data_IF_601193537515
#
_entry.id   IF_601193537515
#
_cell.length_a   1.000
_cell.length_b   1.000
_cell.length_c   1.000
_cell.angle_alpha   90.00
_cell.angle_beta   90.00
_cell.angle_gamma   90.00
#
_symmetry.space_group_name_H-M   'P 1'
#
loop_
_entity.id
_entity.type
_entity.pdbx_description
1 polymer ?
#
# COMPACT_ATOMS: atom_id res chain seq x y z
N UNK A 1 4.58 5.19 15.99
CA UNK A 1 3.71 4.70 15.25
C UNK A 1 2.51 4.43 15.52
N UNK A 2 2.23 5.01 16.76
CA UNK A 2 0.35 5.00 17.14
C UNK A 2 -0.13 6.53 16.15
N UNK A 3 1.07 7.72 16.51
CA UNK A 3 0.70 8.74 16.25
C UNK A 3 0.58 9.31 14.27
N UNK A 4 1.59 8.26 13.71
CA UNK A 4 1.22 8.18 12.45
C UNK A 4 -0.18 7.31 11.98
N UNK A 5 -0.65 5.86 12.60
CA UNK A 5 -1.43 5.77 12.43
C UNK A 5 -2.98 6.77 12.60
N UNK A 6 -2.84 7.79 13.72
CA UNK A 6 -3.93 8.40 14.10
C UNK A 6 -3.94 9.68 13.27
N UNK A 7 -3.10 10.36 12.66
CA UNK A 7 -2.79 11.14 11.41
C UNK A 7 -3.30 10.91 9.86
N UNK A 8 -3.59 9.23 9.84
CA UNK A 8 -4.13 8.75 8.84
C UNK A 8 -5.72 8.64 8.66
N UNK A 9 -6.26 9.15 10.24
CA UNK A 9 -7.50 9.45 10.20
C UNK A 9 -8.25 8.28 10.09
N UNK A 10 -8.02 6.91 9.69
CA UNK A 10 -8.65 5.45 8.89
C UNK A 10 -8.49 5.63 7.94
N UNK A 11 -7.76 6.19 6.65
CA UNK A 11 -7.37 5.86 5.20
C UNK A 11 -6.47 4.41 5.73
N UNK A 12 -6.73 3.66 4.75
CA UNK A 12 -5.96 2.00 4.60
C UNK A 12 -4.53 2.99 3.59
N UNK A 13 -3.42 2.57 4.57
CA UNK A 13 -2.16 2.80 3.75
C UNK A 13 -1.72 1.90 2.56
N UNK A 14 -1.93 1.29 1.51
CA UNK A 14 -2.06 0.32 0.51
C UNK A 14 -1.07 1.08 -1.03
N UNK A 15 0.01 0.40 -1.42
CA UNK A 15 0.50 1.28 -2.51
C UNK A 15 -0.68 0.66 -3.80
N UNK A 16 -0.99 1.42 -4.32
CA UNK A 16 -2.38 1.45 -5.47
C UNK A 16 -1.25 1.39 -6.71
N UNK A 17 -1.08 1.38 -7.54
CA UNK A 17 -1.36 2.00 -8.79
C UNK A 17 -2.16 1.32 -10.29
N UNK A 18 -2.07 1.62 -11.57
CA UNK A 18 -2.65 0.58 -12.57
C UNK A 18 -2.32 -0.36 -12.68
N UNK A 19 -3.45 -1.22 -12.63
CA UNK A 19 -2.98 -2.80 -13.09
C UNK A 19 -2.40 -2.94 -14.70
N UNK A 20 -1.76 -3.95 -14.82
CA UNK A 20 -1.56 -4.23 -15.90
C UNK A 20 -3.25 -5.32 -16.74
N UNK A 21 -3.31 -5.23 -17.82
CA UNK A 21 -4.42 -5.63 -18.24
C UNK A 21 -4.69 -7.07 -18.06
N UNK A 22 -3.47 -7.49 -18.21
CA UNK A 22 -2.83 -9.47 -18.03
C UNK A 22 -2.82 -9.75 -16.64
N UNK A 23 -3.06 -9.01 -15.55
CA UNK A 23 -2.78 -9.40 -13.95
C UNK A 23 -4.30 -10.42 -13.85
N UNK A 24 -5.43 -10.03 -14.27
CA UNK A 24 -6.68 -10.29 -13.64
C UNK A 24 -7.40 -11.16 -14.94
N UNK A 25 -8.26 -12.44 -14.93
CA UNK A 25 -9.13 -12.76 -15.96
C UNK A 25 -10.10 -12.22 -16.57
N UNK A 26 -9.79 -11.60 -17.48
CA UNK A 26 -10.85 -10.93 -17.92
C UNK A 26 -12.19 -11.27 -18.57
N UNK A 27 -12.35 -12.51 -18.56
CA UNK A 27 -13.30 -13.53 -18.90
C UNK A 27 -14.39 -14.18 -17.65
N UNK A 28 -13.43 -14.03 -16.35
CA UNK A 28 -14.75 -13.93 -14.96
C UNK A 28 -15.47 -12.72 -15.31
N UNK A 29 -16.68 -13.02 -14.67
CA UNK A 29 -17.43 -12.07 -13.86
C UNK A 29 -17.36 -11.63 -12.40
N UNK A 30 -16.57 -9.79 -12.84
CA UNK A 30 -16.04 -9.25 -11.54
C UNK A 30 -17.69 -8.57 -10.86
N UNK A 31 -18.41 -8.71 -11.03
CA UNK A 31 -19.77 -7.88 -10.65
C UNK A 31 -19.60 -8.50 -8.49
N UNK A 32 -20.13 -7.55 -7.82
CA UNK A 32 -20.74 -7.74 -6.66
C UNK A 32 -21.90 -9.29 -6.43
N UNK A 33 -22.45 -9.24 -7.12
CA UNK A 33 -23.22 -10.90 -7.43
C UNK A 33 -23.05 -11.79 -7.44
N UNK A 34 -21.96 -11.85 -9.03
CA UNK A 34 -21.62 -13.07 -9.30
C UNK A 34 -20.52 -13.19 -8.32
N UNK A 35 -19.85 -12.88 -7.40
CA UNK A 35 -19.21 -12.73 -6.93
C UNK A 35 -19.53 -13.26 -5.50
N UNK A 36 -20.42 -13.32 -5.37
CA UNK A 36 -21.44 -13.68 -3.80
C UNK A 36 -21.16 -11.71 -2.68
N UNK A 37 -20.71 -11.44 -2.81
CA UNK A 37 -19.90 -10.23 -2.09
C UNK A 37 -21.05 -9.68 -0.94
N UNK A 38 -22.39 -9.73 -1.09
CA UNK A 38 -23.13 -9.47 -0.03
C UNK A 38 -24.53 -10.65 -0.16
N UNK A 39 -24.41 -11.18 1.00
CA UNK A 39 -25.22 -12.00 1.02
C UNK A 39 -26.76 -11.97 1.20
N UNK A 40 -27.64 -12.66 1.22
CA UNK A 40 -29.20 -12.25 1.81
C UNK A 40 -29.19 -11.78 2.85
N UNK A 41 -30.07 -10.85 3.32
CA UNK A 41 -30.07 -10.16 4.07
C UNK A 41 -28.79 -8.87 4.54
N UNK A 42 -28.09 -9.08 3.78
CA UNK A 42 -27.23 -7.57 3.78
C UNK A 42 -27.58 -6.31 3.31
N UNK A 43 -27.47 -5.11 4.27
CA UNK A 43 -27.54 -4.34 4.37
C UNK A 43 -27.55 -3.36 3.43
N UNK A 44 -26.85 -4.13 2.07
CA UNK A 44 -26.10 -3.34 0.97
C UNK A 44 -27.02 -2.80 -0.25
N UNK A 45 -26.28 -1.51 0.05
CA UNK A 45 -27.51 -0.70 -0.94
C UNK A 45 -27.23 -1.56 -2.42
N UNK A 46 -28.47 -0.70 -3.32
CA UNK A 46 -28.47 -1.24 -4.66
C UNK A 46 -27.55 -1.07 -5.68
N UNK A 47 -26.62 0.07 -5.41
CA UNK A 47 -25.72 0.78 -6.22
C UNK A 47 -24.50 -0.68 -5.72
N UNK A 48 -23.65 -0.75 -4.36
CA UNK A 48 -23.17 -1.91 -3.80
C UNK A 48 -23.26 -3.35 -4.35
N UNK A 49 -24.87 -4.30 -4.41
CA UNK A 49 -24.78 -4.69 -4.71
C UNK A 49 -24.23 -5.28 -6.49
N UNK A 50 -24.82 -4.04 -7.59
CA UNK A 50 -24.15 -4.03 -8.93
C UNK A 50 -23.23 -3.16 -8.82
N UNK A 51 -22.19 -3.67 -7.84
CA UNK A 51 -20.64 -2.59 -8.42
C UNK A 51 -20.15 -3.76 -8.62
N UNK A 52 -19.00 -2.91 -9.86
CA UNK A 52 -17.80 -4.00 -10.51
C UNK A 52 -16.84 -3.64 -9.84
N UNK A 53 -16.36 -4.72 -9.19
CA UNK A 53 -14.93 -4.75 -9.08
C UNK A 53 -13.86 -3.87 -9.88
N UNK A 54 -12.80 -3.37 -9.58
CA UNK A 54 -11.83 -2.53 -9.90
C UNK A 54 -10.31 -3.36 -9.55
N UNK A 55 -9.31 -3.22 -10.42
CA UNK A 55 -8.49 -3.56 -10.72
C UNK A 55 -6.81 -2.79 -10.58
N UNK A 56 -6.38 -3.32 -9.17
CA UNK A 56 -5.12 -2.17 -9.01
C UNK A 56 -3.97 -2.91 -8.53
N UNK A 57 -2.66 -2.95 -8.75
CA UNK A 57 -1.79 -3.25 -8.61
C UNK A 57 -1.35 -2.71 -7.43
N UNK A 58 -0.42 -3.43 -6.78
CA UNK A 58 0.16 -2.98 -5.20
C UNK A 58 1.00 -4.55 -4.65
N UNK A 59 1.66 -4.06 -3.75
CA UNK A 59 2.65 -4.59 -2.79
C UNK A 59 1.60 -5.40 -1.27
N UNK A 60 1.88 -6.43 -1.34
CA UNK A 60 1.08 -7.30 -0.27
C UNK A 60 1.28 -7.01 1.06
N UNK A 61 2.20 -5.64 1.47
CA UNK A 61 2.49 -5.20 2.70
C UNK A 61 1.17 -3.86 2.80
N UNK A 62 0.49 -3.80 3.62
CA UNK A 62 -0.22 -3.10 3.94
C UNK A 62 -1.22 -2.45 5.57
N UNK A 63 -1.24 -1.40 5.56
CA UNK A 63 -1.68 -0.86 6.66
C UNK A 63 -2.88 -0.63 6.45
N UNK A 64 -3.88 -1.48 7.08
CA UNK A 64 -5.83 -1.40 7.24
C UNK A 64 -6.10 -1.51 8.53
N UNK A 65 -6.93 0.20 8.04
CA UNK A 65 -8.00 0.43 9.61
C UNK A 65 -9.10 -0.78 10.19
N UNK A 66 -9.00 -0.43 11.41
CA UNK A 66 -9.88 -1.62 12.30
C UNK A 66 -11.60 -1.53 11.07
N UNK A 67 -12.24 0.01 10.44
CA UNK A 67 -13.14 -0.52 9.96
C UNK A 67 -13.19 -1.03 8.96
N UNK A 68 -11.79 -0.83 8.40
CA UNK A 68 -11.85 -1.80 7.32
C UNK A 68 -11.67 -3.53 7.48
N UNK A 69 -11.38 -3.62 7.63
CA UNK A 69 -11.13 -4.97 8.46
C UNK A 69 -12.37 -5.96 9.32
N UNK A 70 -12.99 -4.96 9.63
CA UNK A 70 -14.39 -5.15 10.48
C UNK A 70 -15.47 -5.59 9.28
N UNK A 71 -15.07 -4.51 8.28
CA UNK A 71 -16.37 -4.55 7.24
C UNK A 71 -15.82 -5.78 6.36
N UNK A 72 -14.36 -6.09 5.79
CA UNK A 72 -14.33 -7.61 5.46
C UNK A 72 -14.31 -8.58 5.80
N UNK A 73 -14.74 -8.56 7.19
CA UNK A 73 -14.84 -10.16 7.79
C UNK A 73 -16.70 -9.89 8.47
N UNK A 74 -16.88 -9.07 8.46
CA UNK A 74 -18.37 -9.12 9.27
C UNK A 74 -19.08 -8.59 8.25
N UNK A 75 -18.99 -7.67 6.88
CA UNK A 75 -19.73 -6.69 6.17
C UNK A 75 -20.01 -7.85 4.61
N UNK A 76 -18.75 -8.35 4.33
CA UNK A 76 -18.94 -9.26 2.92
C UNK A 76 -18.18 -10.32 3.19
N UNK A 77 -18.92 -11.59 2.40
CA UNK A 77 -18.47 -12.58 2.04
C UNK A 77 -17.09 -12.48 1.01
N UNK A 78 -16.32 -12.81 1.14
CA UNK A 78 -14.68 -13.01 0.23
C UNK A 78 -14.57 -14.08 -0.25
N UNK A 79 -15.21 -14.94 -0.19
CA UNK A 79 -14.54 -16.68 -0.30
C UNK A 79 -14.72 -16.65 -1.59
N UNK A 80 -15.50 -16.84 -2.75
CA UNK A 80 -15.50 -16.61 -3.85
C UNK A 80 -14.53 -15.77 -4.53
N UNK A 81 -14.07 -14.34 -3.97
CA UNK A 81 -13.25 -13.84 -4.78
C UNK A 81 -12.05 -14.22 -4.44
N UNK A 82 -11.53 -14.75 -2.94
CA UNK A 82 -10.01 -15.10 -2.53
C UNK A 82 -10.27 -16.76 -3.22
N UNK A 83 -10.62 -17.40 -3.98
CA UNK A 83 -10.87 -18.37 -4.63
C UNK A 83 -10.14 -18.28 -6.20
N UNK A 84 -11.00 -17.24 -6.61
CA UNK A 84 -10.88 -16.50 -7.87
C UNK A 84 -9.04 -15.48 -8.07
N UNK A 85 -8.91 -14.71 -7.34
CA UNK A 85 -7.45 -14.29 -6.80
C UNK A 85 -7.48 -13.65 -5.70
N UNK A 86 -6.02 -12.87 -5.57
CA UNK A 86 -5.11 -12.39 -4.44
C UNK A 86 -4.77 -11.41 -4.86
N UNK A 87 -5.72 -10.20 -4.97
CA UNK A 87 -5.36 -9.14 -5.42
C UNK A 87 -6.24 -7.68 -4.49
N UNK A 88 -5.50 -6.34 -4.70
CA UNK A 88 -6.32 -5.83 -3.67
C UNK A 88 -7.10 -4.81 -4.02
N UNK A 89 -8.03 -5.11 -4.95
CA UNK A 89 -9.28 -4.90 -5.85
C UNK A 89 -10.42 -3.80 -4.95
N UNK A 90 -10.68 -4.66 -3.81
CA UNK A 90 -11.06 -3.95 -2.62
C UNK A 90 -11.18 -2.25 -2.53
N UNK A 91 -9.59 -2.33 -2.31
CA UNK A 91 -9.44 -1.20 -2.19
C UNK A 91 -9.84 0.20 -3.05
N UNK A 92 -10.03 -0.11 -4.32
CA UNK A 92 -10.23 0.94 -5.19
C UNK A 92 -11.81 0.78 -6.10
N UNK A 93 -12.34 -0.04 -5.20
CA UNK A 93 -13.44 -0.41 -5.97
C UNK A 93 -14.78 0.80 -5.46
N UNK A 94 -14.06 1.75 -5.94
CA UNK A 94 -15.64 3.02 -5.33
C UNK A 94 -16.58 2.74 -4.63
N UNK A 95 -17.46 2.05 -5.61
CA UNK A 95 -19.03 1.41 -5.26
C UNK A 95 -18.91 0.39 -4.13
N UNK A 96 -18.48 -0.24 -3.45
CA UNK A 96 -18.14 -1.08 -2.73
C UNK A 96 -18.39 -0.16 -1.02
N UNK A 97 -18.36 0.87 -1.10
CA UNK A 97 -17.52 1.73 -0.35
C UNK A 97 -16.72 1.44 1.25
N UNK A 98 -15.69 0.49 0.78
CA UNK A 98 -15.07 0.03 1.96
C UNK A 98 -14.17 0.93 2.72
N UNK A 99 -14.54 0.84 3.92
CA UNK A 99 -13.83 2.10 4.74
C UNK A 99 -12.33 2.15 4.80
N UNK A 100 -12.22 3.10 4.78
CA UNK A 100 -10.18 3.94 4.60
C UNK A 100 -9.95 3.71 2.73
N UNK A 101 -10.54 3.22 2.11
CA UNK A 101 -10.89 3.01 0.21
C UNK A 101 -9.69 4.70 -0.24
N UNK A 102 -9.06 4.04 -1.12
CA UNK A 102 -8.74 5.19 -2.26
C UNK A 102 -9.61 5.18 -3.92
N UNK A 103 -9.64 5.94 -4.33
CA UNK A 103 -10.53 6.21 -5.53
C UNK A 103 -9.71 5.30 -6.83
N UNK A 104 -10.41 4.59 -7.67
CA UNK A 104 -10.10 4.21 -8.40
C UNK A 104 -9.28 4.99 -9.91
N UNK A 105 -9.92 6.02 -10.10
CA UNK A 105 -9.71 7.19 -11.34
C UNK A 105 -8.49 7.75 -10.70
N UNK A 106 -8.03 7.79 -9.48
CA UNK A 106 -6.60 8.33 -9.45
C UNK A 106 -5.39 7.43 -9.00
N UNK A 107 -5.81 6.20 -9.16
CA UNK A 107 -4.60 5.07 -8.96
C UNK A 107 -4.46 4.66 -10.26
N UNK A 108 -5.32 5.22 -11.24
CA UNK A 108 -4.88 5.24 -12.68
C UNK A 108 -4.05 6.05 -13.65
N UNK A 109 -3.74 7.40 -12.63
CA UNK A 109 -3.30 8.22 -13.30
C UNK A 109 -1.63 8.65 -12.19
N UNK A 110 -1.59 7.75 -11.27
CA UNK A 110 -0.03 7.69 -11.04
C UNK A 110 0.02 6.91 -9.34
N UNK A 111 1.07 7.45 -8.76
CA UNK A 111 1.24 6.79 -7.15
C UNK A 111 0.76 7.38 -6.04
N UNK A 112 -0.43 7.49 -5.12
CA UNK A 112 -0.58 7.76 -3.65
C UNK A 112 0.30 7.48 -2.54
N UNK A 113 1.29 7.16 -3.04
CA UNK A 113 2.81 6.91 -1.89
C UNK A 113 2.08 5.94 -0.71
N UNK A 114 2.73 4.98 -0.34
CA UNK A 114 2.34 4.27 0.79
C UNK A 114 3.90 4.25 2.14
N UNK A 115 3.87 4.07 3.01
CA UNK A 115 4.29 4.59 4.27
C UNK A 115 4.50 2.92 4.62
N UNK A 116 4.02 2.14 4.77
CA UNK A 116 3.70 0.67 4.99
C UNK A 116 4.80 0.10 5.08
N UNK A 117 5.62 -0.08 3.90
CA UNK A 117 7.54 -0.66 3.69
C UNK A 117 7.97 0.25 3.05
N UNK A 118 9.25 0.40 3.70
CA UNK A 118 10.23 0.39 2.51
C UNK A 118 11.09 -0.44 1.61
N UNK A 119 11.15 -0.99 0.80
CA UNK A 119 11.99 -1.66 0.43
C UNK A 119 12.65 -1.26 -0.94
N UNK A 120 14.04 -1.51 -0.81
CA UNK A 120 15.15 -1.35 -1.53
C UNK A 120 15.49 -2.32 -2.71
N UNK A 121 14.96 -2.04 -3.82
CA UNK A 121 15.10 -3.01 -5.13
C UNK A 121 16.18 -2.48 -5.85
N UNK A 122 17.19 -3.79 -6.36
CA UNK A 122 18.38 -3.96 -7.14
C UNK A 122 17.61 -3.72 -8.65
N UNK A 123 16.61 -2.77 -9.18
CA UNK A 123 16.66 -2.13 -10.14
C UNK A 123 17.55 -1.32 -10.63
N UNK A 124 18.77 -1.74 -11.17
CA UNK A 124 19.66 -1.20 -12.02
C UNK A 124 21.07 -0.11 -11.62
N UNK A 125 22.19 -0.68 -12.01
CA UNK A 125 23.24 0.31 -11.74
C UNK A 125 23.23 1.63 -11.91
N UNK A 126 24.05 2.81 -11.37
CA UNK A 126 25.17 2.90 -10.48
C UNK A 126 24.55 2.38 -8.71
N UNK A 127 23.47 2.10 -8.38
CA UNK A 127 23.44 2.12 -7.17
C UNK A 127 22.30 1.00 -6.75
N UNK A 128 23.26 -0.47 -7.34
CA UNK A 128 23.13 -1.60 -6.76
C UNK A 128 23.57 -1.21 -5.02
N UNK A 129 22.66 -2.29 -4.29
CA UNK A 129 22.28 -2.72 -2.81
C UNK A 129 23.62 -1.67 -2.44
N UNK A 130 23.24 -1.17 -1.09
CA UNK A 130 24.37 -0.42 -0.44
C UNK A 130 25.79 -1.66 0.31
N UNK A 131 24.88 -2.69 0.54
CA UNK A 131 24.99 -4.06 1.51
C UNK A 131 25.80 -4.56 0.33
N UNK A 132 25.24 -4.77 -0.92
CA UNK A 132 25.83 -5.65 -1.69
C UNK A 132 24.94 -7.08 -2.03
N UNK A 133 24.11 -7.14 -1.11
CA UNK A 133 23.49 -8.26 -1.01
C UNK A 133 22.14 -8.09 -1.09
N UNK A 134 21.48 -9.06 -2.10
CA UNK A 134 20.27 -8.85 -3.07
C UNK A 134 19.84 -10.43 -3.22
N UNK A 135 18.20 -10.54 -2.87
CA UNK A 135 17.89 -11.88 -3.05
C UNK A 135 16.27 -11.45 -3.69
N UNK A 136 16.11 -12.28 -4.77
CA UNK A 136 14.88 -12.12 -5.48
C UNK A 136 14.67 -10.64 -6.00
N UNK A 137 15.87 -9.80 -6.32
CA UNK A 137 15.65 -8.25 -6.76
C UNK A 137 15.45 -7.20 -5.58
N UNK A 138 15.59 -8.24 -4.59
CA UNK A 138 15.23 -7.22 -3.39
C UNK A 138 16.92 -7.05 -2.53
N UNK A 139 17.05 -6.05 -2.18
CA UNK A 139 18.20 -5.31 -1.28
C UNK A 139 18.17 -6.31 0.17
N UNK A 140 18.94 -6.75 0.62
CA UNK A 140 19.01 -7.56 2.21
C UNK A 140 19.59 -6.19 2.60
N UNK A 141 18.92 -5.60 3.66
CA UNK A 141 19.22 -4.22 4.33
C UNK A 141 20.83 -4.81 5.31
N UNK A 142 21.76 -3.74 5.63
CA UNK A 142 23.02 -3.69 6.44
C UNK A 142 22.59 -2.56 6.94
N UNK A 143 24.26 -2.55 7.90
CA UNK A 143 24.46 -1.26 8.44
C UNK A 143 24.62 -0.42 7.47
N UNK A 144 25.33 -0.29 6.22
CA UNK A 144 25.22 0.63 5.71
C UNK A 144 24.12 1.41 5.12
N UNK A 145 23.06 0.77 5.25
CA UNK A 145 21.44 1.57 4.99
C UNK A 145 21.32 2.37 6.14
N UNK A 146 21.64 2.27 7.46
CA UNK A 146 21.21 2.87 8.46
C UNK A 146 21.14 4.68 8.26
N UNK A 147 22.04 4.92 7.74
CA UNK A 147 22.04 6.61 7.81
C UNK A 147 20.26 6.79 6.98
N UNK A 148 19.97 6.12 6.53
CA UNK A 148 18.85 6.64 5.30
C UNK A 148 17.83 5.90 5.77
N UNK A 149 17.90 4.70 7.05
CA UNK A 149 16.92 4.17 7.54
C UNK A 149 16.30 5.37 8.96
N UNK A 150 17.67 5.99 9.54
CA UNK A 150 16.77 6.57 10.76
C UNK A 150 16.00 8.08 10.41
N UNK A 151 15.73 7.99 9.15
CA UNK A 151 14.83 9.48 8.68
C UNK A 151 14.01 8.63 7.48
N UNK A 152 13.78 7.53 7.42
CA UNK A 152 13.06 7.39 6.36
C UNK A 152 11.47 7.17 7.11
N UNK A 153 10.47 8.25 6.46
CA UNK A 153 9.08 8.14 6.53
C UNK A 153 8.53 6.36 7.34
N UNK A 154 8.66 5.70 6.27
CA UNK A 154 8.21 4.49 6.35
C UNK A 154 8.30 3.55 7.77
N UNK A 155 7.54 3.03 7.75
CA UNK A 155 6.93 2.52 9.28
C UNK A 155 7.85 0.99 9.60
N UNK A 156 7.75 0.37 8.65
CA UNK A 156 9.03 -0.69 8.19
C UNK A 156 9.57 -1.33 7.53
N UNK A 157 10.73 -1.63 7.32
CA UNK A 157 11.67 -1.70 5.99
C UNK A 157 11.67 -3.22 5.82
N UNK A 158 11.97 -4.06 4.95
CA UNK A 158 12.16 -5.37 3.83
C UNK A 158 12.95 -5.01 3.28
N UNK A 159 14.03 -6.02 3.10
CA UNK A 159 14.56 -7.27 3.67
C UNK A 159 15.41 -6.92 4.70
N UNK A 160 15.21 -7.46 5.61
CA UNK A 160 16.51 -7.80 6.75
C UNK A 160 16.88 -9.70 7.42
N UNK A 161 18.10 -9.80 7.60
CA UNK A 161 18.01 -11.42 7.34
C UNK A 161 19.47 -11.33 8.40
N UNK A 162 19.13 -11.70 9.93
CA UNK A 162 20.05 -11.81 10.69
C UNK A 162 21.40 -12.51 10.08
N UNK A 163 21.21 -13.42 9.25
CA UNK A 163 22.14 -14.60 9.32
C UNK A 163 23.14 -13.28 8.46
N UNK A 164 22.58 -11.78 7.23
CA UNK A 164 23.57 -11.92 6.72
C UNK A 164 24.45 -10.47 7.71
N UNK A 165 23.71 -9.53 8.09
CA UNK A 165 24.08 -8.65 8.99
C UNK A 165 23.09 -8.30 10.36
N UNK A 166 23.32 -8.87 11.31
CA UNK A 166 22.85 -8.95 12.57
C UNK A 166 22.67 -7.98 12.77
N UNK A 167 24.17 -6.92 12.83
CA UNK A 167 24.60 -5.41 13.81
C UNK A 167 23.68 -4.66 12.95
N UNK A 168 23.38 -4.39 11.85
CA UNK A 168 21.72 -3.09 11.08
C UNK A 168 20.67 -3.84 12.29
N UNK A 169 20.17 -4.78 12.26
CA UNK A 169 19.05 -5.48 13.37
C UNK A 169 18.85 -4.88 14.65
N UNK A 170 20.55 -5.01 14.83
CA UNK A 170 20.75 -4.90 16.56
C UNK A 170 20.91 -2.70 17.11
N UNK A 171 21.67 -2.68 16.04
CA UNK A 171 21.90 -0.93 15.82
C UNK A 171 19.95 -0.49 15.68
N UNK A 172 19.41 -0.77 14.78
CA UNK A 172 17.54 -0.56 14.56
C UNK A 172 17.15 -0.19 15.84
N UNK A 173 17.20 -1.86 16.94
CA UNK A 173 16.74 -1.82 17.98
C UNK A 173 16.98 -1.08 19.01
N UNK A 174 18.53 -0.63 18.87
CA UNK A 174 18.96 0.40 20.02
C UNK A 174 18.78 1.58 19.70
N UNK A 175 18.38 2.29 18.59
CA UNK A 175 17.76 3.56 17.86
C UNK A 175 15.81 3.94 17.90
N UNK A 176 16.03 2.62 17.73
CA UNK A 176 13.85 2.44 18.83
C UNK A 176 14.05 2.83 20.44
N UNK A 177 15.13 1.91 20.58
CA UNK A 177 14.97 1.62 22.29
C UNK A 177 15.56 3.28 23.11
N UNK A 178 16.29 3.68 22.29
CA UNK A 178 17.16 5.01 22.74
C UNK A 178 15.75 6.37 22.57
N UNK A 179 15.12 6.32 21.11
CA UNK A 179 14.03 7.11 21.05
C UNK A 179 12.55 7.44 21.78
N UNK A 180 12.66 5.78 22.68
CA UNK A 180 11.08 5.63 23.30
C UNK A 180 11.53 5.75 24.97
N UNK A 181 12.51 5.35 25.47
CA UNK A 181 13.22 5.25 26.73
C UNK A 181 13.74 5.67 26.95
N UNK A 182 14.56 6.66 26.40
CA UNK A 182 15.90 7.70 26.58
C UNK A 182 15.73 9.20 26.23
N UNK A 183 14.40 9.07 25.61
CA UNK A 183 13.99 10.55 25.22
C UNK A 183 14.89 11.35 23.34
N UNK A 184 16.10 10.27 23.28
CA UNK A 184 16.37 11.06 22.59
C UNK A 184 15.93 11.08 20.88
N UNK A 185 15.72 12.19 20.96
CA UNK A 185 14.85 12.75 19.61
C UNK A 185 15.93 12.83 18.51
N UNK A 186 16.70 12.33 17.39
CA UNK A 186 17.18 12.70 16.23
C UNK A 186 16.54 13.56 15.08
N UNK A 187 15.19 12.82 15.09
CA UNK A 187 14.57 13.20 13.83
C UNK A 187 13.04 12.97 14.23
N UNK A 188 12.73 14.33 14.37
CA UNK A 188 10.70 14.48 14.58
C UNK A 188 10.08 13.99 14.20
N UNK A 189 8.78 13.25 14.33
CA UNK A 189 7.76 13.03 13.30
C UNK A 189 7.12 14.52 12.58
N UNK A 190 7.35 14.27 10.69
CA UNK A 190 6.97 15.33 10.68
C UNK A 190 5.29 15.06 10.13
N UNK A 191 4.45 15.38 10.84
CA UNK A 191 3.13 15.57 10.47
C UNK A 191 2.66 15.56 9.20
N UNK A 192 2.93 16.95 8.45
CA UNK A 192 2.75 17.35 7.26
C UNK A 192 3.21 16.53 6.07
N UNK A 193 3.85 15.59 6.20
CA UNK A 193 4.04 14.43 5.31
C UNK A 193 3.20 13.60 5.77
N UNK A 194 2.89 13.12 6.55
CA UNK A 194 1.26 11.78 6.40
C UNK A 194 0.19 12.42 6.27
N UNK A 195 -0.12 13.87 6.75
CA UNK A 195 -1.22 14.53 6.21
C UNK A 195 -1.10 14.91 4.58
N UNK A 196 -0.48 14.98 4.23
CA UNK A 196 -0.13 15.10 2.77
C UNK A 196 -0.28 13.90 1.66
N UNK A 197 -0.26 12.99 2.29
CA UNK A 197 -0.43 11.63 1.61
C UNK A 197 -1.62 11.90 1.01
N UNK A 198 -1.90 11.47 -0.51
CA UNK A 198 -3.06 11.50 -0.90
C UNK A 198 -4.14 10.60 -0.30
N UNK A 199 -3.60 9.44 -0.06
CA UNK A 199 -5.26 8.31 0.28
C UNK A 199 -5.39 9.11 1.35
N UNK A 200 -4.82 9.83 2.23
CA UNK A 200 -5.43 10.63 3.82
C UNK A 200 -6.06 11.75 3.02
N UNK A 201 -5.84 12.56 2.24
CA UNK A 201 -6.71 13.72 1.81
C UNK A 201 -7.78 13.22 1.00
N UNK A 202 -8.37 12.12 0.50
CA UNK A 202 -8.67 11.96 -0.14
C UNK A 202 -9.73 11.19 0.67
N UNK A 203 -9.43 10.48 1.57
CA UNK A 203 -10.49 9.26 3.20
C UNK A 203 -10.74 10.69 3.71
N UNK A 204 -10.34 11.94 4.08
CA UNK A 204 -10.81 12.78 4.94
C UNK A 204 -12.42 13.99 3.98
N UNK A 205 -12.27 13.49 2.53
CA UNK A 205 -13.09 14.95 2.02
C UNK A 205 -13.99 13.73 0.87
N UNK A 206 -13.72 12.15 1.22
CA UNK A 206 -14.35 11.69 0.61
C UNK A 206 -16.39 11.46 0.24
N UNK A 207 -16.43 12.33 1.48
CA UNK A 207 -18.10 12.48 1.68
C UNK A 207 -18.79 13.62 1.47
N UNK A 208 -17.68 14.26 0.89
CA UNK A 208 -18.01 15.81 0.83
C UNK A 208 -17.87 15.77 -1.11
N UNK A 209 -19.04 16.53 -1.18
CA UNK A 209 -20.08 15.70 -3.09
C UNK A 209 -18.77 17.49 -3.66
N UNK A 210 -18.68 18.51 -2.96
CA UNK A 210 -18.35 19.58 -3.60
C UNK A 210 -16.62 19.28 -3.86
N UNK A 211 -16.06 19.09 -2.91
CA UNK A 211 -15.26 18.52 -3.30
C UNK A 211 -14.85 17.49 -3.70
N UNK A 212 -15.41 16.25 -4.28
CA UNK A 212 -15.40 15.54 -5.21
C UNK A 212 -15.60 15.86 -7.07
N UNK A 213 -16.41 16.90 -6.95
CA UNK A 213 -16.74 17.67 -8.25
C UNK A 213 -15.34 18.19 -8.56
N UNK A 214 -14.91 18.76 -7.47
CA UNK A 214 -13.59 19.54 -7.88
C UNK A 214 -12.83 19.28 -8.06
N UNK A 215 -11.71 18.23 -7.38
CA UNK A 215 -11.07 17.21 -7.12
C UNK A 215 -9.67 16.88 -8.41
N UNK A 216 -8.86 17.28 -8.20
CA UNK A 216 -8.14 16.54 -10.01
C UNK A 216 -7.09 15.90 -9.13
N UNK A 217 -6.45 14.48 -9.31
CA UNK A 217 -6.22 13.50 -9.10
C UNK A 217 -4.59 14.07 -9.00
N UNK A 218 -4.47 14.75 -9.95
CA UNK A 218 -2.42 15.34 -9.82
C UNK A 218 -2.40 15.57 -8.54
N UNK A 219 -3.37 16.06 -7.62
CA UNK A 219 -2.92 16.56 -6.40
C UNK A 219 -2.92 15.63 -5.37
N UNK A 220 -3.08 14.47 -5.74
CA UNK A 220 -3.68 13.27 -4.88
C UNK A 220 -2.06 12.61 -5.43
N UNK A 221 -2.13 12.37 -6.11
CA UNK A 221 -1.19 10.90 -6.84
C UNK A 221 0.38 11.60 -7.64
N UNK A 222 1.39 10.80 -7.38
CA UNK A 222 2.22 11.80 -8.08
C UNK A 222 3.09 10.86 -9.35
N UNK A 223 3.25 11.14 -10.40
CA UNK A 223 3.52 10.69 -11.54
C UNK A 223 4.41 9.06 -11.39
N UNK A 224 3.79 7.81 -11.50
CA UNK A 224 4.59 6.99 -11.36
C UNK A 224 5.57 6.60 -12.34
N UNK A 225 7.06 6.98 -12.35
CA UNK A 225 8.02 6.53 -13.05
C UNK A 225 8.22 5.07 -12.93
N UNK A 226 7.33 4.44 -14.31
CA UNK A 226 7.41 3.17 -14.40
C UNK A 226 8.85 2.78 -14.59
N UNK A 227 9.27 1.83 -12.77
CA UNK A 227 10.56 0.71 -13.22
C UNK A 227 10.30 -0.04 -14.28
N UNK A 228 10.64 0.19 -15.49
CA UNK A 228 10.05 -0.88 -16.86
C UNK A 228 10.46 -1.93 -16.20
N UNK A 229 9.50 -3.19 -16.63
CA UNK A 229 9.81 -4.59 -16.40
C UNK A 229 10.66 -4.68 -17.37
N UNK A 230 12.16 -5.01 -17.27
CA UNK A 230 12.66 -5.55 -18.37
C UNK A 230 12.57 -7.02 -18.33
N UNK A 231 12.00 -7.32 -19.70
CA UNK A 231 12.06 -8.63 -20.54
C UNK A 231 13.05 -9.46 -19.84
N UNK A 232 13.09 -10.34 -19.03
CA UNK A 232 13.94 -11.75 -19.39
C UNK A 232 14.08 -12.05 -20.44
N UNK A 233 15.95 -12.05 -20.66
CA UNK A 233 16.17 -13.03 -21.65
C UNK A 233 16.45 -14.20 -21.03
N UNK A 234 15.81 -15.29 -21.87
CA UNK A 234 15.85 -16.78 -20.91
C UNK A 234 17.21 -17.01 -20.97
N UNK A 235 17.02 -17.37 -19.63
CA UNK A 235 18.53 -18.05 -18.96
C UNK A 235 18.87 -19.06 -19.97
N UNK A 236 19.81 -19.41 -20.62
CA UNK A 236 20.61 -20.14 -21.51
C UNK A 236 20.76 -20.69 -19.82
N UNK A 237 20.73 -22.38 -20.12
CA UNK A 237 21.64 -23.48 -19.31
C UNK A 237 22.54 -23.32 -19.57
#
# INVERSE_FOLDING_TARGET
>A
MVEIYRLLGGANDVEIVRAPPDMYDNHKKWDARSLNLFGKGSHASNSQMNATLRFAKGVVQASISRAAVDWMVNTVNLTTLIEQINQESLQVSDDLDMPGRFTYECSQKGYAGTITRLTYWATRPPRSCLSGNVRHDICIVGVEHLPGLSGAPQIMVNKALPDFDYGAIECVHELLFNRTFLGQVDKPLNASHYLSLGHVIYHKNRNDHAWLASMNCSDLVRPYRRRTPMSFPERRR
#
